data_IF_465236478198
#
_entry.id   IF_465236478198
#
_cell.length_a   1.000
_cell.length_b   1.000
_cell.length_c   1.000
_cell.angle_alpha   90.00
_cell.angle_beta   90.00
_cell.angle_gamma   90.00
#
_symmetry.space_group_name_H-M   'P 1'
#
loop_
_entity.id
_entity.type
_entity.pdbx_description
1 polymer ?
#
# COMPACT_ATOMS: atom_id res chain seq x y z
N UNK A 1 -32.39 3.87 5.16
CA UNK A 1 -31.34 3.01 4.03
C UNK A 1 -30.00 3.45 4.04
N UNK A 2 -28.97 2.77 3.93
CA UNK A 2 -27.72 3.45 3.93
C UNK A 2 -27.46 3.09 2.28
N UNK A 3 -27.27 3.88 1.67
CA UNK A 3 -27.10 3.87 0.41
C UNK A 3 -25.52 2.88 0.42
N UNK A 4 -25.38 2.15 -0.16
CA UNK A 4 -23.93 1.70 -0.91
C UNK A 4 -22.98 2.52 -1.06
N UNK A 5 -21.82 1.97 -0.92
CA UNK A 5 -20.73 3.18 -1.67
C UNK A 5 -20.78 3.49 -2.87
N UNK A 6 -20.44 5.34 -2.98
CA UNK A 6 -20.52 5.51 -4.18
C UNK A 6 -19.82 4.63 -5.25
N UNK A 7 -19.20 3.74 -5.07
CA UNK A 7 -18.05 3.52 -6.01
C UNK A 7 -18.44 1.91 -6.05
N UNK A 8 -17.30 1.31 -7.08
CA UNK A 8 -17.22 0.01 -6.59
C UNK A 8 -15.72 -0.79 -6.91
N UNK A 9 -15.32 -1.68 -6.16
CA UNK A 9 -13.99 -2.42 -6.00
C UNK A 9 -13.63 -3.25 -7.14
N UNK A 10 -12.90 -2.96 -8.50
CA UNK A 10 -12.75 -4.39 -9.11
C UNK A 10 -11.03 -4.57 -9.17
N UNK A 11 -11.18 -5.87 -10.20
CA UNK A 11 -9.72 -6.28 -10.06
C UNK A 11 -9.07 -5.04 -11.12
N UNK A 12 -7.34 -4.66 -11.29
CA UNK A 12 -7.10 -4.58 -12.53
C UNK A 12 -6.56 -5.24 -13.38
N UNK A 13 -6.42 -5.17 -14.28
CA UNK A 13 -5.41 -5.77 -15.85
C UNK A 13 -4.36 -5.21 -15.32
N UNK A 14 -3.59 -6.31 -15.63
CA UNK A 14 -2.15 -6.32 -15.30
C UNK A 14 -1.59 -5.19 -16.16
N UNK A 15 -1.93 -4.71 -17.64
CA UNK A 15 -1.07 -3.54 -18.62
C UNK A 15 -1.58 -2.11 -17.96
N UNK A 16 -2.90 -2.28 -17.41
CA UNK A 16 -3.61 -0.86 -17.19
C UNK A 16 -3.12 -0.44 -15.74
N UNK A 17 -2.44 -1.51 -14.95
CA UNK A 17 -1.73 -1.40 -14.11
C UNK A 17 -0.32 -0.77 -13.53
N UNK A 18 0.39 -1.25 -14.53
CA UNK A 18 1.68 -1.15 -15.11
C UNK A 18 1.85 -0.13 -15.60
N UNK A 19 0.80 0.41 -16.66
CA UNK A 19 0.88 2.36 -17.26
C UNK A 19 0.86 2.99 -16.34
N UNK A 20 -0.50 3.03 -15.40
CA UNK A 20 -0.51 3.58 -14.49
C UNK A 20 0.50 3.72 -13.32
N UNK A 21 1.13 3.33 -12.81
CA UNK A 21 1.89 2.87 -11.72
C UNK A 21 3.25 3.63 -12.37
N UNK A 22 3.31 3.44 -13.55
CA UNK A 22 5.01 3.92 -14.10
C UNK A 22 4.94 5.69 -14.11
N UNK A 23 3.74 6.18 -14.20
CA UNK A 23 3.47 7.37 -13.40
C UNK A 23 3.14 7.97 -12.56
N UNK A 24 3.26 7.16 -11.91
CA UNK A 24 2.93 7.61 -10.69
C UNK A 24 3.73 7.45 -9.03
N UNK A 25 4.56 6.20 -9.84
CA UNK A 25 5.77 5.88 -8.56
C UNK A 25 6.89 6.44 -8.88
N UNK A 26 7.88 7.02 -7.88
CA UNK A 26 8.84 7.77 -8.23
C UNK A 26 10.04 6.19 -8.54
N UNK A 27 10.45 7.41 -9.66
CA UNK A 27 11.47 6.62 -10.26
C UNK A 27 10.86 4.95 -10.74
N UNK A 28 10.10 4.62 -11.00
CA UNK A 28 9.02 3.84 -11.46
C UNK A 28 9.11 2.31 -10.41
N UNK A 29 9.12 2.92 -8.94
CA UNK A 29 9.24 1.32 -7.91
C UNK A 29 9.05 2.35 -6.67
N UNK A 30 8.75 1.18 -6.01
CA UNK A 30 8.23 1.89 -4.13
C UNK A 30 9.70 1.06 -3.69
N UNK A 31 9.99 1.48 -2.15
CA UNK A 31 10.75 0.75 -1.78
C UNK A 31 9.67 0.10 -0.54
N UNK A 32 10.04 -1.33 -0.75
CA UNK A 32 8.97 -2.20 0.38
C UNK A 32 9.95 -3.30 1.40
N UNK A 33 9.92 -3.46 2.63
CA UNK A 33 10.80 -4.07 2.93
C UNK A 33 12.46 -4.67 2.89
N UNK A 34 13.23 -3.35 2.33
CA UNK A 34 14.32 -3.21 1.88
C UNK A 34 14.65 -3.37 0.08
N UNK A 35 13.65 -3.84 -0.20
CA UNK A 35 13.50 -3.78 -1.76
C UNK A 35 13.13 -2.69 -2.69
N UNK A 36 13.54 -2.83 -3.72
CA UNK A 36 12.17 -1.67 -5.02
C UNK A 36 11.44 -2.84 -5.32
N UNK A 37 10.21 -2.46 -5.32
CA UNK A 37 9.62 -2.94 -6.25
C UNK A 37 8.80 -2.72 -7.32
N UNK A 38 8.74 -2.93 -8.78
CA UNK A 38 8.26 -2.28 -9.75
C UNK A 38 6.76 -2.21 -10.00
N UNK A 39 6.31 -1.91 -11.11
CA UNK A 39 4.70 -2.29 -11.33
C UNK A 39 4.71 -3.42 -11.81
N UNK A 40 5.77 -4.30 -12.27
CA UNK A 40 5.52 -5.21 -13.14
C UNK A 40 5.14 -6.74 -11.93
N UNK A 41 5.93 -6.33 -10.60
CA UNK A 41 5.84 -7.21 -9.73
C UNK A 41 4.75 -7.54 -8.82
N UNK A 42 3.64 -6.63 -8.76
CA UNK A 42 2.46 -6.07 -7.93
C UNK A 42 1.22 -6.77 -8.65
N UNK A 43 -0.01 -6.85 -7.63
CA UNK A 43 -0.90 -7.28 -8.30
C UNK A 43 -1.94 -6.37 -7.69
N UNK A 44 -3.54 -5.47 -8.37
CA UNK A 44 -3.93 -4.29 -7.27
C UNK A 44 -5.83 -4.46 -7.99
N UNK A 45 -6.25 -3.64 -7.36
CA UNK A 45 -7.43 -3.43 -7.51
C UNK A 45 -7.73 -1.80 -7.29
N UNK A 46 -8.82 -1.46 -7.78
CA UNK A 46 -9.36 -0.28 -8.18
C UNK A 46 -10.72 -0.11 -7.61
N UNK A 47 -10.74 0.92 -6.95
CA UNK A 47 -11.92 1.89 -7.12
C UNK A 47 -12.92 2.85 -7.78
N UNK A 48 -14.02 2.49 -8.78
CA UNK A 48 -14.17 3.21 -9.67
C UNK A 48 -15.71 3.33 -9.64
N UNK A 49 -15.75 4.82 -10.31
CA UNK A 49 -17.30 5.17 -10.22
C UNK A 49 -17.49 4.86 -12.35
N UNK A 50 -18.24 4.10 -12.56
CA UNK A 50 -18.37 4.21 -14.40
C UNK A 50 -17.35 3.91 -14.39
N UNK A 51 -16.38 4.85 -15.39
CA UNK A 51 -15.34 4.61 -16.11
C UNK A 51 -13.98 5.62 -15.23
N UNK A 52 -14.36 6.13 -13.97
CA UNK A 52 -13.14 6.55 -13.54
C UNK A 52 -13.00 6.14 -12.44
N UNK A 53 -11.56 6.25 -12.35
CA UNK A 53 -10.51 5.62 -10.83
C UNK A 53 -10.54 6.65 -10.05
N UNK A 54 -11.20 5.97 -8.62
CA UNK A 54 -10.91 7.24 -7.70
C UNK A 54 -10.10 6.27 -6.82
N UNK A 55 -9.24 5.56 -6.77
CA UNK A 55 -8.69 5.23 -5.51
C UNK A 55 -7.58 3.57 -6.10
N UNK A 56 -6.39 3.17 -5.56
CA UNK A 56 -5.86 1.93 -6.25
C UNK A 56 -5.49 1.16 -4.84
N UNK A 57 -4.95 -0.14 -4.72
CA UNK A 57 -4.20 -1.04 -3.94
C UNK A 57 -3.82 -1.98 -4.71
N UNK A 58 -2.19 -2.15 -3.89
CA UNK A 58 -1.60 -2.89 -4.72
C UNK A 58 -0.62 -3.37 -3.75
N UNK A 59 -0.71 -4.83 -3.84
CA UNK A 59 0.47 -5.47 -3.28
C UNK A 59 1.43 -6.83 -3.44
N UNK A 60 2.06 -7.13 -3.12
CA UNK A 60 2.76 -8.94 -3.19
C UNK A 60 2.17 -9.86 -3.06
N UNK A 61 1.67 -10.72 -3.66
CA UNK A 61 1.31 -12.00 -3.28
C UNK A 61 3.33 -12.87 -2.65
N UNK A 62 3.60 -13.25 -1.16
CA UNK A 62 4.53 -14.55 -1.17
C UNK A 62 4.12 -15.50 -0.19
N UNK A 63 3.63 -16.61 -1.07
CA UNK A 63 3.58 -17.93 -0.22
C UNK A 63 1.83 -17.24 0.88
N UNK A 64 1.83 -17.50 1.97
CA UNK A 64 1.16 -17.48 2.40
C UNK A 64 0.59 -15.51 3.19
N UNK A 65 0.94 -14.86 2.71
CA UNK A 65 1.50 -13.65 3.21
C UNK A 65 1.06 -12.40 1.93
N UNK A 66 0.36 -11.49 1.95
CA UNK A 66 -0.11 -10.35 1.10
C UNK A 66 0.48 -9.57 1.97
N UNK A 67 1.46 -9.06 1.31
CA UNK A 67 2.05 -7.39 1.35
C UNK A 67 1.87 -6.20 0.62
N UNK A 68 1.14 -5.88 1.04
CA UNK A 68 0.84 -4.31 1.15
C UNK A 68 1.87 -3.61 0.18
N UNK A 69 1.79 -3.17 -0.56
CA UNK A 69 2.76 -2.06 -1.15
C UNK A 69 2.59 -0.42 -1.65
N UNK A 70 0.74 -0.38 -1.99
CA UNK A 70 0.28 1.08 -1.64
C UNK A 70 -1.28 0.50 -1.67
N UNK A 71 -1.55 2.15 -0.70
CA UNK A 71 -3.12 2.32 -0.70
C UNK A 71 -3.48 3.70 -1.19
N UNK A 72 -3.80 3.78 -1.93
CA UNK A 72 -3.92 5.30 -2.63
C UNK A 72 -5.29 5.64 -3.09
N UNK A 73 -5.97 6.82 -2.49
CA UNK A 73 -7.22 7.62 -3.21
C UNK A 73 -6.88 8.64 -3.45
N UNK A 74 -7.38 9.02 -4.74
CA UNK A 74 -7.10 10.17 -5.93
C UNK A 74 -8.02 11.44 -5.89
N UNK A 75 -9.09 11.09 -5.32
CA UNK A 75 -10.45 12.03 -4.84
C UNK A 75 -10.82 11.96 -3.11
N UNK A 76 -11.80 13.13 -3.15
CA UNK A 76 -12.35 13.30 -1.77
C UNK A 76 -13.46 12.29 -1.29
N UNK A 77 -13.44 11.10 -2.06
CA UNK A 77 -14.62 10.30 -1.51
C UNK A 77 -14.17 9.50 -0.31
N UNK A 78 -14.96 9.64 0.50
CA UNK A 78 -14.88 8.98 0.86
C UNK A 78 -14.97 7.29 1.74
N UNK A 79 -14.21 6.65 2.37
CA UNK A 79 -14.48 5.07 2.48
C UNK A 79 -13.55 4.51 1.48
N UNK A 80 -12.63 5.14 0.50
CA UNK A 80 -12.02 4.50 -0.46
C UNK A 80 -11.10 3.40 -0.02
N UNK A 81 -9.98 4.20 0.87
CA UNK A 81 -8.96 3.54 1.43
C UNK A 81 -9.59 2.31 2.15
N UNK A 82 -10.51 2.39 3.09
CA UNK A 82 -11.28 1.39 3.45
C UNK A 82 -11.53 -0.16 2.93
N UNK A 83 -12.66 0.67 1.84
CA UNK A 83 -12.84 -0.49 1.23
C UNK A 83 -11.84 -1.51 0.73
N UNK A 84 -10.57 -0.59 0.26
CA UNK A 84 -9.35 -1.39 -0.82
C UNK A 84 -9.06 -2.37 -0.12
N UNK A 85 -8.69 -1.78 1.05
CA UNK A 85 -8.16 -2.81 2.45
C UNK A 85 -9.01 -3.94 2.61
N UNK A 86 -9.95 -3.94 2.87
CA UNK A 86 -11.36 -4.95 3.12
C UNK A 86 -11.32 -5.93 1.98
N UNK A 87 -11.40 -5.00 0.70
CA UNK A 87 -11.49 -6.14 -0.30
C UNK A 87 -9.94 -6.79 -0.98
N UNK A 88 -9.04 -6.36 -0.63
CA UNK A 88 -7.69 -7.56 -0.28
C UNK A 88 -7.68 -8.23 0.94
N UNK A 89 -8.39 -7.05 2.20
CA UNK A 89 -8.34 -8.83 3.11
C UNK A 89 -9.04 -10.11 2.60
N UNK A 90 -10.66 -9.38 1.44
CA UNK A 90 -11.27 -10.85 1.29
C UNK A 90 -10.26 -11.50 -0.06
N UNK A 91 -9.84 -10.90 -0.55
CA UNK A 91 -8.62 -11.32 -1.69
C UNK A 91 -7.82 -12.34 -1.08
N UNK A 92 -6.84 -11.76 -0.07
CA UNK A 92 -6.19 -13.07 0.36
C UNK A 92 -6.50 -13.86 1.17
N UNK A 93 -7.58 -13.92 2.07
CA UNK A 93 -9.04 -15.16 2.37
C UNK A 93 -9.43 -15.73 1.24
N UNK A 94 -9.53 -15.71 0.39
CA UNK A 94 -9.96 -16.09 -0.88
C UNK A 94 -8.90 -17.12 -1.35
N UNK A 95 -7.76 -16.58 -1.52
CA UNK A 95 -6.69 -17.54 -1.68
C UNK A 95 -5.71 -18.34 -0.69
N UNK A 96 -6.72 -18.69 0.74
CA UNK A 96 -6.05 -19.22 1.44
C UNK A 96 -4.71 -18.35 2.52
N UNK A 97 -4.55 -17.16 1.95
CA UNK A 97 -3.64 -16.47 2.94
C UNK A 97 -3.77 -16.59 4.64
N UNK A 98 -2.57 -16.37 5.47
CA UNK A 98 -2.84 -16.16 6.41
C UNK A 98 -2.54 -14.78 7.41
N UNK A 99 -2.03 -13.63 6.54
CA UNK A 99 -1.44 -12.91 6.92
C UNK A 99 -1.48 -11.67 6.00
N UNK A 100 -2.00 -10.58 6.25
CA UNK A 100 -1.65 -9.09 5.50
C UNK A 100 -0.62 -8.85 6.25
N UNK A 101 0.18 -7.77 5.30
CA UNK A 101 1.51 -6.94 6.43
C UNK A 101 1.23 -5.57 5.22
N UNK A 102 1.68 -4.86 5.94
CA UNK A 102 2.30 -3.19 5.81
C UNK A 102 3.80 -2.73 6.10
N UNK A 103 4.10 -1.99 5.53
CA UNK A 103 5.31 -1.44 5.60
C UNK A 103 5.14 -0.22 5.36
N UNK A 104 6.31 0.75 6.43
CA UNK A 104 5.80 2.21 6.44
C UNK A 104 6.54 2.49 6.65
N UNK A 105 7.16 3.99 6.40
CA UNK A 105 8.24 4.65 6.68
C UNK A 105 7.59 5.62 8.06
N UNK A 106 8.93 5.67 9.23
CA UNK A 106 8.46 6.30 9.92
C UNK A 106 8.01 7.20 10.29
N UNK A 107 7.86 8.30 9.46
CA UNK A 107 6.96 9.67 9.21
C UNK A 107 5.75 9.59 8.99
N UNK A 108 5.61 8.55 8.34
CA UNK A 108 4.37 8.69 7.58
C UNK A 108 3.32 7.78 8.78
N UNK A 109 2.99 8.79 10.00
CA UNK A 109 2.12 7.98 10.99
C UNK A 109 0.27 8.40 10.52
N UNK A 110 0.36 8.97 9.44
CA UNK A 110 -1.35 8.50 9.14
C UNK A 110 -1.55 7.08 8.46
N UNK A 111 -0.08 6.82 7.81
CA UNK A 111 -0.36 5.28 7.74
C UNK A 111 -0.28 4.58 8.70
N UNK A 112 0.43 4.75 9.81
CA UNK A 112 0.17 3.99 11.15
C UNK A 112 -0.95 3.88 12.36
N UNK A 113 -1.50 5.45 12.20
CA UNK A 113 -3.12 5.39 12.35
C UNK A 113 -3.77 4.58 11.69
N UNK A 114 -4.23 4.50 10.46
CA UNK A 114 -5.29 4.01 9.66
C UNK A 114 -5.16 2.74 9.57
N UNK A 115 -3.62 1.81 9.83
CA UNK A 115 -3.55 0.57 9.49
C UNK A 115 -3.73 0.25 11.15
N UNK A 116 -3.50 1.19 12.27
CA UNK A 116 -3.94 0.69 13.52
C UNK A 116 -5.19 0.68 13.98
N UNK A 117 -6.09 1.33 13.70
CA UNK A 117 -7.54 1.69 13.15
C UNK A 117 -8.31 0.47 12.45
N UNK A 118 -7.65 -0.44 11.65
CA UNK A 118 -8.15 -1.93 11.12
C UNK A 118 -7.36 -2.70 11.09
N UNK A 119 -7.12 -2.39 12.85
CA UNK A 119 -7.02 -3.96 13.59
C UNK A 119 -5.04 -4.78 13.11
N UNK A 120 -4.72 -3.78 12.26
CA UNK A 120 -3.27 -4.14 12.23
C UNK A 120 -2.25 -3.81 13.26
N UNK A 121 -1.13 -4.44 13.67
CA UNK A 121 -0.49 -4.94 15.20
C UNK A 121 0.50 -4.19 14.40
N UNK A 122 1.71 -3.37 15.26
CA UNK A 122 2.92 -3.39 15.41
C UNK A 122 3.57 -4.61 15.58
N UNK A 123 4.51 -5.12 14.41
CA UNK A 123 5.28 -6.47 14.68
C UNK A 123 6.91 -6.35 14.90
N UNK A 124 7.57 -5.18 13.92
CA UNK A 124 8.99 -5.19 13.69
C UNK A 124 8.95 -3.28 13.56
N UNK A 125 10.60 -3.11 13.78
CA UNK A 125 10.76 -2.03 13.97
C UNK A 125 12.02 -2.33 12.96
N UNK A 126 12.53 -1.45 11.21
CA UNK A 126 13.45 -2.13 10.22
C UNK A 126 14.67 -0.62 10.72
N UNK A 127 15.46 -0.76 11.94
CA UNK A 127 16.34 0.78 11.74
C UNK A 127 17.24 0.76 11.13
N UNK A 128 17.43 2.03 10.72
CA UNK A 128 18.15 2.33 9.59
C UNK A 128 17.94 1.88 8.13
N UNK A 129 16.96 1.47 8.06
CA UNK A 129 16.77 0.86 6.77
C UNK A 129 16.86 1.84 5.73
N UNK A 130 15.82 2.91 5.48
CA UNK A 130 16.29 4.03 4.61
C UNK A 130 17.49 4.92 4.84
N UNK A 131 18.39 4.93 5.91
CA UNK A 131 19.51 5.73 5.64
C UNK A 131 20.61 3.91 4.50
N UNK A 132 20.37 2.91 4.58
CA UNK A 132 21.07 2.52 3.72
C UNK A 132 20.60 2.42 2.19
N UNK A 133 19.08 2.03 2.41
CA UNK A 133 18.73 2.14 0.72
C UNK A 133 19.04 3.27 0.39
N UNK A 134 19.54 4.45 1.14
CA UNK A 134 19.60 6.05 0.26
C UNK A 134 20.74 5.71 -0.33
N UNK A 135 22.43 5.13 0.30
CA UNK A 135 22.94 4.80 -0.40
C UNK A 135 23.35 4.00 -2.23
N UNK A 136 21.98 3.11 -2.34
CA UNK A 136 21.80 3.05 -3.15
C UNK A 136 20.87 4.01 -4.23
N UNK A 137 20.20 4.49 -3.83
CA UNK A 137 19.00 5.37 -4.48
C UNK A 137 18.99 7.02 -3.54
N UNK A 138 20.02 7.50 -4.12
CA UNK A 138 20.04 8.72 -3.65
C UNK A 138 18.64 9.88 -2.71
N UNK A 139 18.25 9.64 -4.66
CA UNK A 139 17.09 10.47 -4.33
C UNK A 139 15.86 10.49 -3.40
N UNK A 140 15.97 9.05 -2.32
CA UNK A 140 15.28 9.10 -1.70
C UNK A 140 15.51 9.69 -0.42
N UNK A 141 13.94 10.32 -0.41
CA UNK A 141 14.04 11.94 0.48
C UNK A 141 14.44 11.83 2.12
N UNK A 142 15.96 12.61 2.77
CA UNK A 142 16.36 13.02 3.77
C UNK A 142 14.97 13.26 4.97
N UNK A 143 13.96 13.76 4.94
CA UNK A 143 12.77 13.99 5.59
C UNK A 143 11.64 14.09 4.73
N UNK A 144 10.53 13.67 5.80
CA UNK A 144 9.07 13.39 4.94
C UNK A 144 8.38 14.50 5.59
N UNK A 145 7.06 14.19 5.98
CA UNK A 145 5.95 14.20 6.71
C UNK A 145 6.69 15.22 7.75
N UNK A 146 6.06 16.63 8.41
CA UNK A 146 6.31 17.37 9.13
C UNK A 146 7.69 17.27 9.62
N UNK A 147 8.74 17.40 8.22
CA UNK A 147 9.89 17.29 8.61
C UNK A 147 10.51 16.33 9.01
N UNK A 148 9.73 15.01 9.38
CA UNK A 148 10.66 13.93 10.36
C UNK A 148 11.60 13.58 9.25
N UNK A 149 12.68 12.98 10.36
CA UNK A 149 13.62 12.50 9.43
C UNK A 149 13.22 10.79 8.68
N UNK A 150 13.35 10.38 7.73
CA UNK A 150 12.97 9.69 7.41
C UNK A 150 14.15 8.07 7.59
N UNK A 151 14.24 7.60 8.07
CA UNK A 151 15.14 6.63 8.39
C UNK A 151 15.30 5.19 8.82
N UNK A 152 13.52 5.28 9.00
CA UNK A 152 13.36 3.55 9.93
C UNK A 152 11.88 3.09 8.84
N UNK A 153 12.30 1.50 8.86
CA UNK A 153 10.80 1.07 8.82
C UNK A 153 9.71 0.47 9.58
N UNK A 154 8.84 1.01 9.47
CA UNK A 154 7.36 0.00 10.66
C UNK A 154 6.92 -1.03 9.88
N UNK A 155 6.86 -1.96 10.41
CA UNK A 155 6.41 -3.53 9.98
C UNK A 155 4.84 -3.45 10.90
N UNK A 156 3.84 -3.95 10.46
CA UNK A 156 2.18 -3.83 10.75
C UNK A 156 1.80 -5.19 10.54
N UNK A 157 1.44 -5.89 11.08
CA UNK A 157 0.32 -7.46 10.51
C UNK A 157 -0.73 -7.47 10.94
N UNK A 158 -1.66 -8.06 10.27
CA UNK A 158 -3.23 -8.21 10.46
C UNK A 158 -3.35 -10.03 9.88
N UNK A 159 -4.10 -10.76 10.83
CA UNK A 159 -4.31 -12.01 10.85
C UNK A 159 -5.77 -11.95 9.50
N UNK A 160 -5.52 -12.77 9.06
CA UNK A 160 -6.94 -13.32 7.82
C UNK A 160 -7.84 -14.46 7.84
#
# INVERSE_FOLDING_TARGET
MSEGPAFEILPMRQDRLVELLQLRWPERSMLIAGRFVGPEDVEGIGAFTSDRLHGIATWLANGRVLHIVAVNSFTELRGIGIALVDAMMAEGRSRGMTLMRASISNDNVMALRFYQKRGFRLTALHRGIYDAMRQLRPSIPATGVDNIPIRDELELEHEL
#
